data_IF_968740698024
#
_entry.id   IF_968740698024
#
_cell.length_a   1.000
_cell.length_b   1.000
_cell.length_c   1.000
_cell.angle_alpha   90.00
_cell.angle_beta   90.00
_cell.angle_gamma   90.00
#
_symmetry.space_group_name_H-M   'P 1'
#
loop_
_entity.id
_entity.type
_entity.pdbx_description
1 polymer ?
#
# COMPACT_ATOMS: atom_id res chain seq x y z
N UNK A 1 -20.53 10.16 8.21
CA UNK A 1 -20.39 11.18 9.87
C UNK A 1 -18.96 10.11 10.27
N UNK A 2 -17.75 11.00 10.45
CA UNK A 2 -16.95 11.06 11.51
C UNK A 2 -17.80 10.90 12.79
N UNK A 3 -17.83 9.71 13.40
CA UNK A 3 -18.33 9.86 15.25
C UNK A 3 -16.51 9.63 15.98
N UNK A 4 -16.07 10.79 16.46
CA UNK A 4 -15.49 11.13 17.31
C UNK A 4 -15.65 9.83 18.59
N UNK A 5 -15.33 8.67 18.75
CA UNK A 5 -15.22 7.57 19.63
C UNK A 5 -14.26 8.25 21.02
N UNK A 6 -14.74 8.96 21.79
CA UNK A 6 -14.06 9.42 22.67
C UNK A 6 -13.48 8.08 23.83
N UNK A 7 -12.84 8.25 24.59
CA UNK A 7 -12.19 7.38 25.39
C UNK A 7 -12.78 7.50 27.03
N UNK A 8 -13.03 6.73 27.59
CA UNK A 8 -13.40 5.45 27.15
C UNK A 8 -14.08 5.38 26.41
N UNK A 9 -14.00 4.22 26.14
CA UNK A 9 -15.62 3.86 25.20
C UNK A 9 -16.61 3.60 25.52
N UNK A 10 -17.73 4.44 25.61
CA UNK A 10 -18.99 3.70 26.23
C UNK A 10 -19.49 2.93 25.81
N UNK A 11 -20.24 1.98 26.52
CA UNK A 11 -20.91 0.29 26.11
C UNK A 11 -19.58 -0.77 25.46
N UNK A 12 -18.64 -0.18 25.95
CA UNK A 12 -17.48 -1.39 25.38
C UNK A 12 -17.42 -2.46 26.62
N UNK A 13 -17.48 -3.87 26.40
CA UNK A 13 -17.76 -4.38 26.78
C UNK A 13 -16.51 -6.03 26.94
N UNK A 14 -15.30 -5.36 25.93
CA UNK A 14 -14.17 -6.62 25.62
C UNK A 14 -12.65 -5.35 25.11
N UNK A 15 -11.71 -6.10 24.78
CA UNK A 15 -10.87 -5.48 24.91
C UNK A 15 -10.33 -5.89 23.19
N UNK A 16 -9.42 -5.22 22.91
CA UNK A 16 -8.67 -5.86 21.58
C UNK A 16 -6.94 -5.16 22.09
N UNK A 17 -6.16 -5.95 21.25
CA UNK A 17 -4.52 -5.47 21.09
C UNK A 17 -4.23 -4.43 20.20
N UNK A 18 -3.40 -2.99 21.28
CA UNK A 18 -3.37 -2.07 19.95
C UNK A 18 -1.91 -3.32 18.94
N UNK A 19 -2.38 -2.41 18.41
CA UNK A 19 -1.72 -2.90 16.43
C UNK A 19 -2.20 -4.50 16.51
N UNK A 20 -3.84 -5.06 16.71
CA UNK A 20 -3.74 -6.01 16.21
C UNK A 20 -3.96 -5.83 14.54
N UNK A 21 -3.65 -6.74 14.42
CA UNK A 21 -3.67 -7.01 12.64
C UNK A 21 -4.48 -6.99 11.75
N UNK A 22 -5.93 -7.18 12.35
CA UNK A 22 -7.16 -6.94 11.58
C UNK A 22 -7.25 -5.62 11.22
N UNK A 23 -6.40 -4.23 12.11
CA UNK A 23 -7.10 -3.07 11.77
C UNK A 23 -6.25 -2.45 11.54
N UNK A 24 -4.65 -2.65 10.71
CA UNK A 24 -3.97 -2.30 9.98
C UNK A 24 -4.21 -2.01 8.17
N UNK A 25 -4.12 -0.95 7.95
CA UNK A 25 -4.07 -0.52 6.69
C UNK A 25 -3.10 -0.41 5.60
N UNK A 26 -4.01 -0.34 3.97
CA UNK A 26 -2.63 0.20 3.26
C UNK A 26 -3.21 1.40 2.45
N UNK A 27 -2.11 2.16 1.83
CA UNK A 27 -2.15 3.62 1.53
C UNK A 27 -1.17 3.41 0.24
N UNK A 28 -1.36 3.91 -0.77
CA UNK A 28 0.28 3.95 -1.89
C UNK A 28 -0.83 4.53 -3.27
N UNK A 29 0.32 5.36 -3.99
CA UNK A 29 -0.70 6.13 -4.84
C UNK A 29 -0.63 5.40 -5.84
N UNK A 30 -1.52 5.96 -7.09
CA UNK A 30 -2.61 5.22 -8.33
C UNK A 30 -1.56 4.74 -8.86
N UNK A 31 -0.18 4.51 -9.51
CA UNK A 31 0.78 3.86 -10.29
C UNK A 31 0.71 2.21 -9.55
N UNK A 32 0.95 2.25 -8.64
CA UNK A 32 1.40 0.60 -7.74
C UNK A 32 -0.23 0.47 -7.56
N UNK A 33 -0.23 -1.09 -7.15
CA UNK A 33 -1.48 -1.81 -6.33
C UNK A 33 -0.03 -2.56 -5.08
N UNK A 34 -0.97 -2.69 -4.18
CA UNK A 34 -1.11 -3.12 -2.49
C UNK A 34 -2.49 -3.34 -2.00
N UNK A 35 -1.87 -5.02 -1.18
CA UNK A 35 -2.80 -5.49 -0.28
C UNK A 35 -2.58 -5.83 0.85
N UNK A 36 -3.22 -5.95 2.28
CA UNK A 36 -3.17 -6.46 3.27
C UNK A 36 -4.20 -6.87 3.67
N UNK A 37 -3.93 -8.80 4.26
CA UNK A 37 -4.67 -9.78 4.68
C UNK A 37 -3.81 -10.10 5.91
N UNK A 38 -4.63 -11.17 7.08
CA UNK A 38 -4.29 -11.25 8.18
C UNK A 38 -4.42 -12.96 7.72
N UNK A 39 -3.32 -13.86 7.76
CA UNK A 39 -3.26 -14.99 7.55
C UNK A 39 -3.51 -15.69 9.23
N UNK A 40 -3.43 -14.97 10.28
CA UNK A 40 -3.51 -15.64 11.48
C UNK A 40 -4.03 -14.39 12.21
N UNK A 41 -4.14 -14.64 13.47
CA UNK A 41 -4.83 -13.86 14.67
C UNK A 41 -3.18 -12.83 14.99
N UNK A 42 -2.11 -13.24 14.56
CA UNK A 42 -1.28 -12.75 14.96
C UNK A 42 -0.02 -11.96 13.88
N UNK A 43 -0.64 -12.50 12.83
CA UNK A 43 0.25 -11.98 11.54
C UNK A 43 -0.43 -11.45 10.61
N UNK A 44 0.13 -10.45 9.77
CA UNK A 44 -0.43 -9.62 8.16
C UNK A 44 0.85 -10.28 7.31
N UNK A 45 -0.08 -9.84 6.03
CA UNK A 45 0.73 -10.29 4.64
C UNK A 45 0.45 -8.90 3.92
N UNK A 46 1.13 -8.49 3.64
CA UNK A 46 1.30 -7.09 2.57
C UNK A 46 2.19 -7.77 1.58
N UNK A 47 1.03 -7.46 0.10
CA UNK A 47 1.47 -7.44 -0.83
C UNK A 47 1.67 -6.50 -1.65
N UNK A 48 2.84 -6.24 -2.53
CA UNK A 48 2.75 -5.10 -3.63
C UNK A 48 3.48 -5.64 -5.55
N UNK A 49 2.69 -4.50 -5.76
CA UNK A 49 3.57 -3.94 -7.19
C UNK A 49 3.73 -2.50 -7.51
N UNK A 50 4.91 -2.86 -7.17
CA UNK A 50 5.60 -1.72 -7.85
C UNK A 50 6.09 -1.36 -9.26
N UNK A 51 5.70 -0.21 -9.93
CA UNK A 51 5.56 0.23 -11.24
C UNK A 51 6.79 0.97 -11.48
N UNK A 52 7.11 1.95 -10.52
CA UNK A 52 8.01 3.38 -10.69
C UNK A 52 9.14 3.02 -9.30
N UNK A 53 10.47 3.19 -9.55
CA UNK A 53 11.12 3.31 -8.73
C UNK A 53 11.37 4.58 -7.72
N UNK A 54 10.23 5.05 -7.69
CA UNK A 54 9.71 6.09 -6.74
C UNK A 54 8.64 5.70 -5.98
N UNK A 55 7.76 4.61 -6.39
CA UNK A 55 6.68 4.24 -5.42
C UNK A 55 7.01 3.99 -4.47
N UNK A 56 5.87 4.30 -3.25
CA UNK A 56 6.12 4.29 -1.90
C UNK A 56 5.05 3.64 -1.32
N UNK A 57 4.77 2.85 -0.33
CA UNK A 57 3.57 2.44 0.19
C UNK A 57 3.55 2.38 1.71
N UNK A 58 2.29 2.63 2.22
CA UNK A 58 2.27 2.51 4.04
C UNK A 58 1.72 1.90 4.35
N UNK A 59 1.77 0.95 5.16
CA UNK A 59 1.35 0.16 6.31
C UNK A 59 0.51 0.62 7.53
N UNK A 60 -0.57 1.10 7.60
CA UNK A 60 -0.77 2.26 8.51
C UNK A 60 -1.58 1.97 9.74
N UNK A 61 -1.01 2.34 10.79
CA UNK A 61 -1.98 1.73 12.47
C UNK A 61 -2.58 3.34 12.45
N UNK A 62 -3.75 3.37 12.54
CA UNK A 62 -4.39 4.78 13.26
C UNK A 62 -4.65 4.82 14.60
N UNK A 63 -4.41 5.65 15.15
CA UNK A 63 -4.78 5.82 16.83
C UNK A 63 -6.08 6.00 17.12
N UNK A 64 -6.60 6.31 15.91
CA UNK A 64 -8.43 6.56 15.84
C UNK A 64 -8.80 5.75 14.40
N UNK A 65 -10.17 4.92 14.91
CA UNK A 65 -10.71 4.14 14.32
C UNK A 65 -12.29 5.14 13.72
N UNK A 66 -11.57 5.43 12.31
CA UNK A 66 -12.94 6.41 11.45
C UNK A 66 -13.19 5.63 10.45
N UNK A 67 -13.06 4.51 10.11
CA UNK A 67 -13.61 3.99 9.26
C UNK A 67 -14.61 2.60 9.58
N UNK A 68 -14.47 1.87 11.18
CA UNK A 68 -15.72 1.29 11.23
C UNK A 68 -16.67 1.87 11.75
N UNK A 69 -18.04 1.37 11.43
CA UNK A 69 -19.27 1.69 12.43
C UNK A 69 -19.01 2.62 14.06
N UNK A 70 -19.50 3.54 14.30
CA UNK A 70 -19.32 4.04 15.62
C UNK A 70 -19.38 3.50 16.67
N UNK A 71 -20.16 2.18 16.91
CA UNK A 71 -20.74 1.57 17.73
C UNK A 71 -19.28 0.43 18.29
N UNK A 72 -18.95 0.10 16.98
CA UNK A 72 -17.47 -1.16 17.21
C UNK A 72 -16.47 -0.40 17.02
N UNK A 73 -16.45 0.65 16.41
CA UNK A 73 -14.82 1.49 16.22
C UNK A 73 -14.03 1.38 17.56
N UNK A 74 -12.53 1.38 18.01
CA UNK A 74 -11.94 1.36 18.94
C UNK A 74 -11.63 3.20 19.55
N UNK A 75 -11.98 3.69 20.60
CA UNK A 75 -11.57 4.80 20.76
C UNK A 75 -10.38 5.40 20.34
N UNK A 76 -10.13 6.82 20.11
CA UNK A 76 -9.07 7.61 19.93
C UNK A 76 -8.36 7.24 21.33
N UNK A 77 -7.24 6.92 21.11
CA UNK A 77 -6.01 6.72 22.47
C UNK A 77 -4.78 7.18 21.65
N UNK A 78 -4.66 8.53 21.95
CA UNK A 78 -3.20 9.08 21.47
C UNK A 78 -2.09 8.23 22.21
N UNK A 79 -2.21 8.01 23.37
CA UNK A 79 -0.92 7.78 24.47
C UNK A 79 -0.36 6.34 24.49
N UNK A 80 0.36 6.01 23.46
CA UNK A 80 1.33 4.81 23.72
C UNK A 80 2.69 4.81 24.26
N UNK A 81 2.61 5.37 25.21
CA UNK A 81 3.73 5.52 26.18
C UNK A 81 4.31 3.68 26.88
N UNK A 82 5.38 3.35 26.72
CA UNK A 82 5.22 2.51 27.63
C UNK A 82 5.12 0.85 26.97
N UNK A 83 4.15 1.11 25.93
CA UNK A 83 3.97 0.28 25.08
C UNK A 83 5.23 -0.54 24.20
N UNK A 84 5.21 -2.30 24.39
CA UNK A 84 6.05 -2.65 23.97
C UNK A 84 5.36 -3.60 22.52
N UNK A 85 5.90 -2.62 21.36
CA UNK A 85 5.63 -4.24 20.39
C UNK A 85 6.36 -4.70 19.57
N UNK A 86 6.39 -5.97 19.39
CA UNK A 86 7.15 -7.00 18.78
C UNK A 86 6.54 -8.01 18.03
N UNK A 87 7.46 -8.24 16.89
CA UNK A 87 7.46 -9.08 15.79
C UNK A 87 8.55 -9.84 14.90
N UNK A 88 7.74 -10.58 14.49
CA UNK A 88 9.10 -11.45 13.45
C UNK A 88 8.54 -10.60 12.00
N UNK A 89 9.98 -10.42 11.16
CA UNK A 89 9.72 -9.28 9.79
C UNK A 89 10.34 -10.73 8.79
N UNK A 90 9.36 -10.58 7.62
CA UNK A 90 10.09 -11.77 6.71
C UNK A 90 9.86 -10.30 5.79
N UNK A 91 10.51 -10.07 4.19
CA UNK A 91 10.18 -9.67 3.39
C UNK A 91 11.05 -10.22 2.09
N UNK A 92 10.47 -9.62 0.90
CA UNK A 92 11.28 -9.84 -0.65
C UNK A 92 10.67 -8.88 -1.50
N UNK A 93 11.58 -8.57 -2.39
CA UNK A 93 11.06 -7.18 -3.10
C UNK A 93 10.62 -6.20 -2.80
N UNK A 94 11.61 -6.12 -1.86
CA UNK A 94 12.02 -4.63 -1.33
C UNK A 94 13.09 -4.07 -0.98
N UNK A 95 13.16 -2.60 -0.60
CA UNK A 95 14.77 -2.46 -0.15
C UNK A 95 14.36 -2.43 1.15
N UNK A 96 16.02 -3.49 0.84
CA UNK A 96 16.31 -3.89 2.31
C UNK A 96 16.69 -3.27 3.74
N UNK A 97 15.78 -3.57 4.99
CA UNK A 97 15.99 -2.68 6.19
C UNK A 97 17.30 -2.00 6.29
N UNK A 98 18.67 -2.34 6.02
CA UNK A 98 20.09 -2.31 6.54
C UNK A 98 20.10 -0.56 5.55
N UNK A 99 19.63 -0.49 4.54
CA UNK A 99 19.90 0.42 3.70
C UNK A 99 19.22 1.86 3.88
N UNK A 100 20.02 2.61 3.12
CA UNK A 100 19.45 4.04 3.39
C UNK A 100 17.99 3.96 2.59
N UNK A 101 16.74 4.67 3.17
CA UNK A 101 15.78 5.49 2.31
C UNK A 101 15.00 4.25 2.73
N UNK A 102 15.18 3.27 3.26
CA UNK A 102 13.98 1.74 3.36
C UNK A 102 13.00 1.88 4.72
N UNK A 103 13.08 0.73 5.27
CA UNK A 103 11.66 0.83 5.79
C UNK A 103 11.85 1.47 7.07
N UNK A 104 10.85 2.41 7.13
CA UNK A 104 10.49 3.44 7.83
C UNK A 104 9.45 3.84 8.79
N UNK A 105 9.35 3.71 10.52
CA UNK A 105 8.10 3.83 10.73
C UNK A 105 8.28 5.26 10.98
N UNK A 106 6.99 5.58 10.39
CA UNK A 106 6.87 7.13 10.33
C UNK A 106 6.04 7.15 11.61
N UNK A 107 5.76 8.30 12.40
CA UNK A 107 5.17 8.96 13.65
C UNK A 107 4.66 10.09 13.36
N UNK A 108 3.38 9.94 12.98
CA UNK A 108 2.82 11.61 13.23
C UNK A 108 2.12 11.64 14.31
N UNK A 109 2.40 13.04 14.90
CA UNK A 109 1.90 13.42 15.64
C UNK A 109 0.60 14.62 15.64
N UNK A 110 -0.22 14.83 16.76
CA UNK A 110 -1.05 15.93 16.57
C UNK A 110 -0.19 16.94 16.84
N UNK A 111 0.72 17.26 17.93
CA UNK A 111 1.50 18.63 17.47
C UNK A 111 2.47 18.87 17.70
N UNK A 112 3.37 17.54 17.44
CA UNK A 112 4.75 17.43 17.44
C UNK A 112 5.45 17.08 15.96
N UNK A 113 4.75 17.35 15.05
CA UNK A 113 5.57 17.04 13.58
C UNK A 113 5.18 15.54 13.42
N UNK A 114 6.16 14.93 12.52
CA UNK A 114 5.93 13.72 12.01
C UNK A 114 7.79 13.53 12.51
N UNK A 115 7.68 12.17 13.53
CA UNK A 115 9.24 11.46 13.29
C UNK A 115 9.58 10.26 12.86
N UNK A 116 10.57 10.02 11.79
CA UNK A 116 11.45 9.32 11.35
C UNK A 116 11.78 7.91 12.02
N UNK A 117 11.20 6.44 12.43
CA UNK A 117 12.17 5.29 13.02
C UNK A 117 12.83 4.93 11.99
N UNK A 118 13.66 4.78 12.07
CA UNK A 118 14.58 3.58 11.31
C UNK A 118 14.21 1.92 12.37
N UNK A 119 13.47 1.22 11.76
CA UNK A 119 13.26 0.19 12.54
C UNK A 119 14.10 -1.15 12.91
N UNK A 120 14.99 -1.10 11.41
CA UNK A 120 16.09 -1.59 11.80
C UNK A 120 17.39 -1.81 12.79
N UNK A 121 17.34 -0.97 13.99
CA UNK A 121 18.05 0.05 14.46
C UNK A 121 17.30 -0.97 15.92
N UNK A 122 16.62 -1.57 15.98
CA UNK A 122 15.74 -2.31 17.23
C UNK A 122 15.47 -3.50 16.76
N UNK A 123 16.08 -4.20 16.10
CA UNK A 123 16.60 -5.95 15.28
C UNK A 123 16.69 -6.38 16.94
N UNK A 124 16.52 -7.79 17.32
CA UNK A 124 17.00 -8.31 18.43
C UNK A 124 17.67 -9.46 17.90
N UNK A 125 17.52 -9.86 16.36
CA UNK A 125 18.29 -10.97 16.01
C UNK A 125 17.70 -10.97 14.23
N UNK A 126 18.49 -11.68 13.99
CA UNK A 126 18.39 -11.96 12.14
C UNK A 126 19.11 -10.85 10.98
N UNK A 127 18.50 -11.06 10.19
CA UNK A 127 19.17 -10.49 8.68
C UNK A 127 17.85 -9.26 8.31
N UNK A 128 18.59 -8.18 7.58
CA UNK A 128 17.62 -7.16 6.96
C UNK A 128 16.48 -7.55 6.39
N UNK A 129 16.00 -8.48 6.18
CA UNK A 129 14.97 -9.42 5.27
C UNK A 129 14.34 -10.57 5.81
N UNK A 130 14.89 -10.77 7.15
CA UNK A 130 14.27 -11.54 8.00
C UNK A 130 14.90 -11.66 9.54
N UNK A 131 13.92 -10.93 10.52
CA UNK A 131 14.86 -10.51 11.76
C UNK A 131 13.46 -10.53 12.78
N UNK A 132 13.56 -10.39 14.05
CA UNK A 132 12.70 -10.37 14.96
C UNK A 132 12.90 -8.64 15.51
N UNK A 133 12.56 -7.55 15.52
CA UNK A 133 11.84 -6.34 15.78
C UNK A 133 11.22 -5.99 17.26
N UNK A 134 11.72 -5.60 17.78
CA UNK A 134 11.48 -5.06 19.45
C UNK A 134 11.89 -3.42 19.67
N UNK A 135 10.45 -3.13 19.65
CA UNK A 135 9.77 -1.30 20.15
C UNK A 135 9.61 -1.07 20.51
N UNK A 136 10.63 -0.13 21.85
CA UNK A 136 9.56 0.43 23.05
C UNK A 136 9.47 1.60 22.94
N UNK A 137 8.18 2.18 23.26
CA UNK A 137 7.51 3.52 23.47
C UNK A 137 8.03 4.06 24.25
N UNK A 138 9.31 4.73 24.07
CA UNK A 138 9.56 5.36 25.27
C UNK A 138 11.10 5.86 24.84
N UNK A 139 11.48 6.50 25.73
CA UNK A 139 12.71 7.18 25.56
C UNK A 139 14.02 6.78 24.57
N UNK A 140 13.91 5.09 24.79
CA UNK A 140 14.86 4.32 23.98
C UNK A 140 14.75 4.08 22.52
N UNK A 141 13.29 4.42 22.02
CA UNK A 141 13.23 4.75 21.19
C UNK A 141 13.17 6.02 20.46
N UNK A 142 14.31 6.33 19.77
CA UNK A 142 14.97 7.66 19.42
C UNK A 142 14.47 7.77 17.25
N UNK A 143 13.80 8.66 16.93
CA UNK A 143 14.10 9.60 15.53
C UNK A 143 15.14 9.74 14.86
N UNK A 144 14.89 10.19 13.53
CA UNK A 144 15.87 11.37 12.84
C UNK A 144 17.34 9.85 12.31
N UNK A 145 17.45 10.73 11.12
CA UNK A 145 18.62 9.80 10.56
C UNK A 145 19.95 9.48 11.08
N UNK A 146 20.09 10.16 12.43
CA UNK A 146 20.85 9.55 13.49
C UNK A 146 20.28 9.15 14.50
N UNK A 147 18.99 8.67 14.73
CA UNK A 147 18.18 8.18 15.65
C UNK A 147 18.69 8.78 17.12
N UNK A 148 18.58 10.48 17.00
CA UNK A 148 19.02 11.28 18.22
C UNK A 148 17.73 11.79 18.80
N UNK A 149 16.73 11.68 18.00
CA UNK A 149 15.37 12.94 18.58
C UNK A 149 14.60 11.78 19.05
N UNK A 150 13.81 12.32 20.20
CA UNK A 150 12.44 11.90 20.92
C UNK A 150 11.83 11.75 20.27
N UNK A 151 11.05 10.27 20.20
CA UNK A 151 9.43 9.89 19.46
C UNK A 151 8.19 10.46 20.61
N UNK A 152 7.53 11.59 20.67
CA UNK A 152 6.40 12.19 21.82
C UNK A 152 5.60 10.78 21.38
N UNK A 153 5.57 9.42 22.29
CA UNK A 153 4.95 8.68 21.89
C UNK A 153 3.55 8.73 22.95
N UNK A 154 3.21 10.01 23.63
CA UNK A 154 2.02 10.51 24.52
C UNK A 154 0.95 11.30 23.52
N UNK A 155 1.60 11.54 22.03
CA UNK A 155 0.40 12.05 20.97
C UNK A 155 0.59 12.10 20.05
N UNK A 156 0.56 10.27 19.65
CA UNK A 156 0.57 9.88 18.44
C UNK A 156 -0.62 10.21 17.84
N UNK A 157 -0.80 10.49 16.71
CA UNK A 157 -1.97 10.34 15.49
C UNK A 157 -1.86 9.21 15.14
N UNK A 158 -1.24 8.77 14.02
CA UNK A 158 -0.77 7.53 13.51
C UNK A 158 0.57 6.79 13.31
N UNK A 159 0.70 5.70 13.02
CA UNK A 159 2.15 5.19 12.80
C UNK A 159 1.82 4.59 11.40
N UNK A 160 2.78 4.21 10.35
CA UNK A 160 2.53 3.65 9.28
C UNK A 160 4.72 3.16 9.60
N UNK A 161 4.37 2.15 8.72
CA UNK A 161 5.77 1.69 7.86
C UNK A 161 5.75 1.90 6.20
N UNK A 162 6.67 2.21 6.04
CA UNK A 162 6.93 2.55 4.31
C UNK A 162 7.70 1.65 3.80
N UNK A 163 6.72 0.93 2.79
CA UNK A 163 8.05 -0.11 1.69
C UNK A 163 8.26 0.79 0.61
N UNK A 164 9.34 0.44 0.07
CA UNK A 164 10.01 0.78 -1.51
C UNK A 164 10.60 -0.43 -2.31
N UNK A 165 10.32 -0.38 -3.32
CA UNK A 165 10.87 -1.78 -3.91
C UNK A 165 12.02 -1.55 -3.97
N UNK A 166 12.85 -2.70 -4.33
CA UNK A 166 14.37 -3.32 -3.85
C UNK A 166 14.91 -1.86 -4.59
N UNK A 167 14.37 -1.93 -6.44
CA UNK A 167 15.65 -1.24 -7.29
C UNK A 167 14.85 0.56 -7.13
N UNK A 168 14.55 0.86 -5.47
CA UNK A 168 14.25 2.44 -5.38
C UNK A 168 15.10 3.03 -5.86
N UNK A 169 14.97 4.78 -6.31
CA UNK A 169 15.49 5.84 -6.32
C UNK A 169 16.57 5.14 -7.88
N UNK A 170 17.88 5.10 -7.10
CA UNK A 170 18.89 4.20 -8.57
C UNK A 170 19.63 3.62 -8.07
N UNK A 171 18.91 2.86 -6.67
CA UNK A 171 19.63 1.24 -6.08
C UNK A 171 20.70 1.65 -5.54
N UNK A 172 21.45 0.74 -5.19
CA UNK A 172 22.19 1.05 -4.08
C UNK A 172 23.64 1.44 -4.91
N UNK A 173 23.63 2.82 -4.49
CA UNK A 173 24.84 4.20 -4.56
C UNK A 173 26.01 4.08 -3.85
N UNK A 174 27.22 4.14 -4.28
CA UNK A 174 27.81 4.38 -3.08
C UNK A 174 28.82 5.62 -3.84
N UNK A 175 29.73 6.77 -2.67
CA UNK A 175 30.51 6.87 -2.89
C UNK A 175 31.73 6.79 -3.62
N UNK A 176 32.25 6.88 -4.82
CA UNK A 176 33.20 6.11 -5.62
C UNK A 176 34.77 6.60 -5.17
N UNK A 177 34.76 7.86 -4.38
CA UNK A 177 35.51 8.58 -3.56
C UNK A 177 35.69 9.66 -2.66
N UNK A 178 36.26 9.62 -1.56
CA UNK A 178 36.21 10.28 -0.54
C UNK A 178 35.75 11.69 -0.60
N UNK A 179 34.63 12.27 0.14
CA UNK A 179 34.05 13.08 -0.22
C UNK A 179 34.46 14.64 1.15
N UNK A 180 34.61 15.54 0.73
CA UNK A 180 35.50 16.06 1.69
C UNK A 180 34.38 17.54 2.01
N UNK A 181 34.40 17.83 3.11
CA UNK A 181 33.75 19.10 3.67
C UNK A 181 33.96 20.19 3.02
N UNK A 182 32.92 20.93 2.33
CA UNK A 182 32.39 21.81 1.79
C UNK A 182 32.92 22.03 0.53
N UNK A 183 32.84 20.41 -0.58
CA UNK A 183 32.82 19.98 -1.50
C UNK A 183 31.76 20.13 -2.15
N UNK A 184 31.75 20.67 -3.23
CA UNK A 184 30.67 21.19 -4.27
C UNK A 184 30.20 20.21 -5.35
N UNK A 185 30.98 18.83 -5.76
CA UNK A 185 31.24 18.09 -6.01
C UNK A 185 31.24 16.57 -5.77
N UNK A 186 30.53 15.26 -5.89
CA UNK A 186 30.82 14.20 -5.57
C UNK A 186 31.11 13.34 -6.94
N UNK A 187 31.60 12.20 -6.37
CA UNK A 187 31.81 10.93 -7.16
C UNK A 187 31.18 9.78 -6.79
N UNK A 188 30.18 9.41 -7.47
CA UNK A 188 29.39 8.13 -7.12
C UNK A 188 29.18 7.13 -8.20
N UNK A 189 29.63 5.49 -7.42
CA UNK A 189 29.67 4.16 -8.34
C UNK A 189 27.57 4.47 -8.33
N UNK A 190 27.05 4.14 -9.38
CA UNK A 190 25.83 3.90 -9.15
C UNK A 190 25.68 2.93 -10.12
N UNK A 191 26.35 1.94 -10.40
CA UNK A 191 26.00 1.10 -10.96
C UNK A 191 25.27 0.51 -11.95
N UNK A 192 24.23 1.14 -12.54
CA UNK A 192 23.89 1.48 -13.74
C UNK A 192 24.51 2.46 -14.60
N UNK A 193 24.22 2.44 -15.99
CA UNK A 193 24.80 3.43 -17.14
C UNK A 193 23.50 4.41 -17.20
N UNK A 194 22.61 4.47 -16.28
CA UNK A 194 21.91 5.51 -16.15
C UNK A 194 22.22 7.15 -15.74
N UNK A 195 21.19 8.14 -16.43
CA UNK A 195 21.78 9.16 -16.27
C UNK A 195 21.33 10.26 -14.98
N UNK A 196 22.06 10.62 -13.94
CA UNK A 196 21.55 11.41 -12.61
C UNK A 196 21.39 12.78 -13.53
N UNK A 197 20.29 12.99 -13.61
CA UNK A 197 19.66 14.70 -14.18
C UNK A 197 19.52 15.42 -13.08
N UNK A 198 19.83 17.37 -13.34
CA UNK A 198 19.45 18.19 -12.38
C UNK A 198 18.37 18.01 -11.56
N UNK A 199 18.02 18.38 -10.04
CA UNK A 199 16.13 17.80 -9.18
C UNK A 199 16.71 16.79 -9.06
N UNK A 200 17.11 16.05 -9.16
CA UNK A 200 18.02 14.71 -8.48
C UNK A 200 18.10 15.51 -7.04
N UNK A 201 18.08 14.34 -5.95
CA UNK A 201 18.21 14.16 -4.64
C UNK A 201 19.03 13.55 -4.28
N UNK A 202 20.14 13.73 -3.65
CA UNK A 202 21.27 12.71 -2.71
C UNK A 202 21.53 12.85 -1.36
N UNK A 203 21.31 11.60 -0.99
CA UNK A 203 21.32 11.25 0.46
C UNK A 203 22.42 10.71 0.98
N UNK A 204 23.37 11.03 1.67
CA UNK A 204 24.81 10.49 1.99
C UNK A 204 25.06 10.06 3.17
N UNK A 205 25.48 8.65 3.52
CA UNK A 205 25.65 8.02 4.98
C UNK A 205 27.11 8.36 5.33
N UNK A 206 26.77 9.78 6.47
CA UNK A 206 27.80 10.39 7.31
C UNK A 206 27.84 12.12 6.93
N UNK A 207 26.81 12.59 6.10
CA UNK A 207 26.43 13.77 6.05
C UNK A 207 25.77 14.84 7.23
N UNK A 208 26.79 15.95 7.39
CA UNK A 208 25.76 16.51 8.67
C UNK A 208 24.36 16.39 9.04
N UNK A 209 23.96 16.75 10.16
CA UNK A 209 22.63 17.03 10.60
C UNK A 209 21.47 17.75 9.58
N UNK A 210 22.16 18.63 9.48
CA UNK A 210 22.12 20.62 9.10
C UNK A 210 21.83 20.60 7.87
N UNK A 211 21.99 19.63 6.89
CA UNK A 211 22.08 19.29 5.61
C UNK A 211 21.63 17.39 5.02
N UNK A 212 20.92 16.83 5.63
CA UNK A 212 20.30 15.38 5.10
C UNK A 212 20.40 15.65 3.75
N UNK A 213 20.31 16.62 2.67
CA UNK A 213 19.82 16.14 1.26
C UNK A 213 20.66 17.45 0.79
N UNK A 214 21.51 16.59 -0.61
CA UNK A 214 22.01 17.90 -1.25
C UNK A 214 21.27 17.63 -2.53
N UNK A 215 20.80 18.75 -3.68
CA UNK A 215 20.18 18.83 -5.05
C UNK A 215 21.43 18.47 -6.37
N UNK A 216 21.29 17.69 -6.90
CA UNK A 216 22.24 17.95 -7.92
C UNK A 216 21.76 18.68 -9.19
N UNK A 217 22.77 19.25 -9.91
CA UNK A 217 22.73 20.88 -10.50
C UNK A 217 23.17 20.06 -12.07
N UNK A 218 24.34 18.78 -12.31
CA UNK A 218 24.48 18.63 -13.28
C UNK A 218 23.93 17.58 -13.83
N UNK A 219 23.98 17.13 -15.19
CA UNK A 219 23.87 16.11 -15.82
C UNK A 219 24.92 15.30 -16.03
N UNK A 220 24.96 13.77 -15.74
CA UNK A 220 26.19 12.67 -15.78
C UNK A 220 25.52 11.35 -16.23
N UNK A 221 25.95 10.46 -16.33
CA UNK A 221 25.86 9.09 -16.99
C UNK A 221 26.85 8.34 -16.80
N UNK A 222 26.45 6.98 -17.06
CA UNK A 222 27.90 5.84 -16.63
C UNK A 222 27.68 5.30 -15.22
N UNK A 223 28.30 4.04 -14.98
CA UNK A 223 28.52 3.33 -13.68
C UNK A 223 29.05 4.05 -12.69
N UNK A 224 30.22 5.27 -13.01
CA UNK A 224 30.81 6.19 -12.14
C UNK A 224 30.46 7.67 -12.45
N UNK A 225 29.79 8.30 -11.50
CA UNK A 225 29.20 9.63 -12.38
C UNK A 225 30.10 10.77 -11.07
N UNK A 226 30.46 11.68 -11.70
CA UNK A 226 30.60 12.99 -10.75
C UNK A 226 29.76 14.04 -11.29
N UNK A 227 29.05 14.17 -10.31
CA UNK A 227 27.62 15.27 -10.16
C UNK A 227 28.56 16.52 -9.43
N UNK A 228 27.52 17.72 -9.58
CA UNK A 228 27.42 18.64 -9.29
C UNK A 228 26.36 18.83 -7.96
N UNK A 229 26.42 19.17 -6.71
CA UNK A 229 25.63 18.97 -5.91
C UNK A 229 25.35 20.51 -4.88
N UNK A 230 24.23 21.21 -4.51
CA UNK A 230 23.58 21.97 -3.78
C UNK A 230 22.49 21.85 -2.68
N UNK A 231 23.42 21.94 -1.18
CA UNK A 231 24.28 22.72 -1.29
C UNK A 231 25.39 21.82 -1.07
N UNK A 232 26.70 23.03 -0.71
CA UNK A 232 28.00 22.09 -0.55
C UNK A 232 28.16 20.87 0.04
N UNK A 233 29.14 19.95 0.51
CA UNK A 233 29.30 19.19 1.60
C UNK A 233 29.23 19.53 2.88
N UNK A 234 28.22 19.10 3.97
CA UNK A 234 28.72 19.65 5.06
C UNK A 234 28.73 17.93 5.62
N UNK A 235 29.53 17.78 6.19
CA UNK A 235 30.19 16.74 7.58
C UNK A 235 30.15 16.72 8.58
N UNK A 236 29.54 15.63 9.80
CA UNK A 236 29.52 16.10 11.09
C UNK A 236 31.13 15.92 11.83
N UNK A 237 31.33 17.42 12.39
CA UNK A 237 32.53 17.74 12.62
C UNK A 237 33.66 17.54 11.90
N UNK A 238 33.34 17.89 10.48
CA UNK A 238 34.31 18.45 9.50
C UNK A 238 35.30 17.38 8.80
N UNK A 239 34.91 15.89 9.35
CA UNK A 239 35.30 15.02 9.09
C UNK A 239 35.08 14.34 7.14
N UNK A 240 36.12 14.14 6.87
CA UNK A 240 35.72 13.61 5.24
C UNK A 240 34.50 12.00 5.42
N UNK A 241 34.47 12.39 4.40
CA UNK A 241 33.28 10.68 4.55
C UNK A 241 33.78 9.97 3.58
N UNK A 242 34.43 8.67 3.51
CA UNK A 242 35.42 7.73 2.78
C UNK A 242 34.47 7.34 1.87
N UNK A 243 35.35 6.56 1.06
CA UNK A 243 35.07 6.07 -0.41
C UNK A 243 34.32 4.97 -0.05
N UNK A 244 33.20 4.38 -0.70
CA UNK A 244 32.31 3.32 0.12
C UNK A 244 31.09 3.91 0.70
N UNK A 245 31.41 4.82 1.33
CA UNK A 245 30.35 5.09 1.69
C UNK A 245 28.48 5.04 1.05
N UNK A 246 27.57 4.59 1.74
CA UNK A 246 26.56 4.30 1.19
C UNK A 246 25.55 5.65 0.72
N UNK A 247 24.99 6.15 -0.33
CA UNK A 247 24.16 6.47 -1.42
C UNK A 247 22.98 6.59 -1.60
N UNK A 248 21.87 7.19 -1.43
CA UNK A 248 20.42 7.21 -1.98
C UNK A 248 20.63 8.28 -3.12
N UNK A 249 20.80 7.67 -4.27
CA UNK A 249 20.07 8.66 -5.19
C UNK A 249 18.42 8.69 -5.53
N UNK A 250 18.13 9.82 -4.90
CA UNK A 250 16.51 9.77 -5.25
C UNK A 250 16.12 10.74 -7.12
N UNK A 251 15.73 9.92 -7.72
CA UNK A 251 15.78 10.39 -9.52
C UNK A 251 15.00 11.60 -9.47
N UNK A 252 14.80 12.89 -10.14
CA UNK A 252 14.25 13.73 -10.36
C UNK A 252 12.72 13.73 -10.72
N UNK A 253 12.75 12.65 -11.32
CA UNK A 253 11.29 12.25 -12.14
C UNK A 253 10.97 10.54 -12.06
N UNK A 254 9.71 9.98 -11.99
CA UNK A 254 9.49 8.48 -11.99
C UNK A 254 10.45 7.74 -12.85
N UNK A 255 10.93 6.98 -13.30
CA UNK A 255 11.61 5.94 -13.56
C UNK A 255 10.95 4.26 -13.35
N UNK A 256 10.16 4.10 -14.98
CA UNK A 256 9.74 2.85 -15.06
C UNK A 256 10.33 1.99 -14.58
N UNK A 257 10.30 0.63 -13.83
CA UNK A 257 10.99 -0.69 -13.00
C UNK A 257 9.99 -1.74 -13.40
N UNK A 258 9.28 -2.12 -14.11
CA UNK A 258 8.32 -2.93 -14.90
C UNK A 258 7.30 -3.03 -13.48
N UNK A 259 6.30 -4.15 -13.55
CA UNK A 259 6.00 -4.88 -12.44
C UNK A 259 6.67 -4.86 -11.64
N UNK A 260 7.39 -4.92 -10.60
CA UNK A 260 8.25 -5.44 -9.76
C UNK A 260 7.30 -5.97 -8.06
N UNK A 261 7.03 -7.07 -8.04
CA UNK A 261 6.49 -7.83 -6.77
C UNK A 261 6.98 -7.52 -5.63
N UNK A 262 6.55 -7.85 -4.60
CA UNK A 262 6.61 -7.64 -3.38
C UNK A 262 5.78 -8.07 -2.36
N UNK A 263 6.53 -8.42 -1.26
CA UNK A 263 6.09 -9.65 0.02
C UNK A 263 6.47 -8.87 1.20
N UNK A 264 6.11 -8.70 2.08
CA UNK A 264 6.12 -8.81 3.45
C UNK A 264 5.07 -9.32 4.50
N UNK A 265 6.08 -10.48 5.13
CA UNK A 265 5.31 -11.03 6.49
C UNK A 265 5.39 -10.76 7.87
N UNK A 266 5.10 -10.28 8.21
CA UNK A 266 4.67 -9.38 9.85
C UNK A 266 4.17 -10.67 10.65
N UNK A 267 4.62 -11.47 11.19
CA UNK A 267 4.16 -12.24 12.09
C UNK A 267 4.29 -12.32 13.68
N UNK A 268 3.86 -13.10 14.58
CA UNK A 268 3.67 -13.45 16.11
C UNK A 268 3.89 -11.55 16.53
N UNK A 269 3.04 -10.34 16.12
CA UNK A 269 2.93 -9.74 16.80
C UNK A 269 2.35 -9.86 18.42
N UNK A 270 2.88 -9.01 18.89
CA UNK A 270 2.91 -8.90 20.57
C UNK A 270 2.87 -7.44 20.50
N UNK A 271 1.78 -7.09 22.39
CA UNK A 271 2.13 -5.73 22.43
C UNK A 271 2.05 -5.97 23.74
N UNK A 272 2.56 -4.85 24.62
CA UNK A 272 2.41 -5.43 26.01
C UNK A 272 2.96 -3.89 26.78
N UNK A 273 2.46 -3.88 27.86
CA UNK A 273 2.73 -2.31 28.39
C UNK A 273 1.39 -1.64 28.56
N UNK A 274 1.34 -0.54 29.62
CA UNK A 274 0.19 -0.12 30.00
C UNK A 274 -1.26 0.92 29.21
N UNK A 275 -0.38 0.92 28.03
CA UNK A 275 -1.67 1.36 27.33
C UNK A 275 -1.79 0.07 25.48
N UNK A 276 -1.19 -1.05 26.05
CA UNK A 276 -1.24 -2.01 24.79
C UNK A 276 -2.74 -2.96 24.64
N UNK A 277 -3.55 -2.20 25.15
CA UNK A 277 -5.13 -2.73 25.06
C UNK A 277 -6.10 -1.38 24.31
N UNK A 278 -7.27 -1.38 23.81
CA UNK A 278 -8.21 -0.65 23.10
C UNK A 278 -9.51 -1.22 23.78
N UNK A 279 -10.36 -0.37 24.44
CA UNK A 279 -11.67 -0.83 24.59
C UNK A 279 -12.86 -0.97 23.54
N UNK A 280 -13.46 -1.81 23.11
CA UNK A 280 -14.39 -2.16 22.03
C UNK A 280 -15.68 -2.64 22.43
N UNK A 281 -17.14 -2.45 21.66
CA UNK A 281 -17.89 -3.10 21.89
C UNK A 281 -17.52 -4.63 20.68
N UNK A 282 -17.94 -5.67 21.63
CA UNK A 282 -18.34 -7.40 20.73
C UNK A 282 -19.76 -7.23 20.36
N UNK A 283 -20.71 -6.82 21.89
CA UNK A 283 -22.02 -7.59 21.11
C UNK A 283 -22.98 -7.41 19.81
N UNK A 284 -22.82 -8.54 19.39
CA UNK A 284 -23.17 -8.62 17.79
C UNK A 284 -24.89 -8.04 18.01
N UNK A 285 -25.10 -6.87 17.01
CA UNK A 285 -26.42 -6.65 16.70
C UNK A 285 -27.77 -7.99 16.16
N UNK A 286 -28.84 -7.79 16.56
CA UNK A 286 -29.78 -8.26 15.83
C UNK A 286 -29.84 -8.56 14.43
N UNK A 287 -29.86 -9.74 13.92
CA UNK A 287 -29.87 -10.60 12.13
C UNK A 287 -31.44 -9.17 11.93
N UNK A 288 -30.93 -8.62 10.64
CA UNK A 288 -32.08 -7.98 9.83
C UNK A 288 -31.94 -8.58 8.65
N UNK A 289 -33.02 -7.78 7.80
CA UNK A 289 -33.49 -7.69 6.41
C UNK A 289 -32.15 -7.11 5.49
N UNK A 290 -31.66 -6.34 5.53
CA UNK A 290 -30.74 -5.47 4.73
C UNK A 290 -29.75 -6.58 4.18
N UNK A 291 -29.49 -6.55 3.45
CA UNK A 291 -28.23 -6.68 2.97
C UNK A 291 -27.34 -5.98 2.16
N UNK A 292 -26.11 -6.63 1.91
CA UNK A 292 -24.70 -5.27 1.67
C UNK A 292 -24.34 -5.60 0.57
N UNK A 293 -23.87 -4.09 0.53
CA UNK A 293 -23.24 -4.01 -0.76
C UNK A 293 -21.92 -2.97 -0.84
N UNK A 294 -20.62 -3.15 -1.56
CA UNK A 294 -19.89 -2.33 -1.36
C UNK A 294 -19.06 -2.32 -2.92
N UNK A 295 -17.76 -1.37 -2.65
CA UNK A 295 -17.18 -1.17 -3.90
C UNK A 295 -15.52 -1.91 -3.67
N UNK A 296 -14.71 -2.65 -4.45
CA UNK A 296 -13.86 -2.83 -3.85
C UNK A 296 -12.01 -1.94 -4.02
N UNK A 297 -12.74 -0.70 -4.26
CA UNK A 297 -12.23 0.68 -4.05
C UNK A 297 -12.27 1.16 -2.73
N UNK A 298 -13.49 0.78 -2.24
CA UNK A 298 -13.53 1.52 -0.61
C UNK A 298 -12.81 0.26 0.35
N UNK A 299 -12.71 -0.99 -0.49
CA UNK A 299 -12.48 -1.84 0.56
C UNK A 299 -10.83 -2.36 0.60
N UNK A 300 -9.96 -2.56 -0.66
CA UNK A 300 -8.81 -3.06 -0.63
C UNK A 300 -8.25 -2.71 0.17
N UNK A 301 -7.59 -0.87 1.04
CA UNK A 301 -6.95 -0.68 1.92
C UNK A 301 -7.13 -1.32 3.34
N UNK A 302 -8.18 -2.20 3.68
CA UNK A 302 -8.66 -2.84 5.27
C UNK A 302 -8.42 -4.23 4.97
N UNK A 303 -7.86 -5.00 5.48
CA UNK A 303 -8.02 -6.45 5.75
C UNK A 303 -9.62 -6.83 5.63
N UNK A 304 -9.40 -8.02 4.89
CA UNK A 304 -10.78 -9.14 4.78
C UNK A 304 -11.66 -9.09 5.93
N UNK A 305 -11.09 -9.62 6.72
CA UNK A 305 -11.03 -9.83 8.42
C UNK A 305 -11.70 -8.96 9.14
N UNK A 306 -11.24 -7.71 9.23
CA UNK A 306 -11.77 -6.51 9.93
C UNK A 306 -13.39 -6.21 9.29
N UNK A 307 -13.03 -5.99 7.70
CA UNK A 307 -14.31 -6.09 6.63
C UNK A 307 -16.05 -7.37 7.41
N UNK A 308 -15.36 -8.29 6.97
CA UNK A 308 -16.30 -9.64 7.41
C UNK A 308 -16.51 -9.80 8.71
N UNK A 309 -16.25 -9.59 9.81
CA UNK A 309 -16.20 -9.48 11.57
C UNK A 309 -17.43 -7.86 11.82
N UNK A 310 -16.85 -7.06 11.15
CA UNK A 310 -17.97 -5.55 11.72
C UNK A 310 -19.26 -6.29 10.70
N UNK A 311 -19.53 -6.48 9.58
CA UNK A 311 -20.66 -6.67 8.66
C UNK A 311 -21.42 -7.54 9.59
N UNK A 312 -20.66 -8.66 10.26
CA UNK A 312 -21.47 -9.66 10.86
C UNK A 312 -21.71 -9.06 12.24
N UNK A 313 -20.98 -8.39 13.11
CA UNK A 313 -21.35 -7.74 14.12
C UNK A 313 -22.53 -7.05 14.05
N UNK A 314 -22.45 -5.86 13.25
CA UNK A 314 -23.94 -5.03 12.16
C UNK A 314 -25.31 -5.69 12.02
N UNK A 315 -25.30 -7.37 11.88
CA UNK A 315 -26.27 -8.05 12.12
C UNK A 315 -26.66 -8.02 10.25
N UNK A 316 -25.42 -8.12 9.59
CA UNK A 316 -25.69 -8.27 7.88
C UNK A 316 -25.94 -9.92 7.70
N UNK A 317 -26.80 -10.10 7.11
CA UNK A 317 -26.55 -11.57 6.25
C UNK A 317 -27.37 -11.55 5.01
N UNK A 318 -26.92 -13.09 4.54
CA UNK A 318 -27.39 -13.15 2.92
C UNK A 318 -26.53 -12.85 1.87
N UNK A 319 -27.10 -11.74 1.14
CA UNK A 319 -26.63 -11.42 -0.01
C UNK A 319 -25.41 -10.73 0.12
N UNK A 320 -23.87 -10.82 -0.67
CA UNK A 320 -23.06 -9.47 -0.59
C UNK A 320 -22.82 -9.27 -1.91
N UNK A 321 -23.24 -7.77 -2.12
CA UNK A 321 -22.66 -6.96 -3.85
C UNK A 321 -21.56 -6.64 -3.45
N UNK A 322 -20.76 -7.39 -4.34
CA UNK A 322 -18.75 -6.69 -4.47
C UNK A 322 -19.06 -6.10 -5.99
N UNK A 323 -18.77 -4.55 -5.74
CA UNK A 323 -18.41 -3.83 -7.28
C UNK A 323 -17.24 -3.90 -7.22
N UNK A 324 -16.86 -4.42 -8.93
CA UNK A 324 -15.47 -4.22 -9.02
C UNK A 324 -15.30 -3.16 -10.22
N UNK A 325 -15.75 -1.84 -9.19
CA UNK A 325 -15.70 -1.08 -10.23
C UNK A 325 -14.16 -0.48 -11.32
N UNK A 326 -13.55 0.44 -10.83
CA UNK A 326 -13.11 1.40 -12.08
C UNK A 326 -11.54 1.73 -11.53
N UNK A 327 -11.07 0.59 -11.47
CA UNK A 327 -9.75 0.30 -10.56
C UNK A 327 -8.33 -0.27 -11.24
N UNK A 328 -7.20 -0.17 -10.48
CA UNK A 328 -6.08 -0.34 -10.44
C UNK A 328 -5.92 -2.10 -10.17
N UNK A 329 -7.17 -2.70 -10.13
CA UNK A 329 -6.92 -4.37 -10.31
C UNK A 329 -6.64 -5.32 -11.49
N UNK A 330 -6.57 -4.89 -12.41
CA UNK A 330 -6.17 -4.88 -14.07
C UNK A 330 -4.48 -5.19 -13.63
N UNK A 331 -4.08 -6.16 -14.72
CA UNK A 331 -2.59 -6.45 -14.65
C UNK A 331 -2.30 -5.71 -15.87
N UNK A 332 -0.93 -4.66 -15.34
CA UNK A 332 -0.47 -3.76 -16.46
C UNK A 332 0.85 -3.80 -17.01
N UNK A 333 1.08 -3.66 -18.25
CA UNK A 333 2.59 -3.26 -18.38
C UNK A 333 2.78 -2.05 -19.41
N UNK A 334 3.65 -1.99 -19.02
CA UNK A 334 4.88 -0.57 -19.87
C UNK A 334 4.59 -0.74 -21.43
N UNK A 335 3.60 0.39 -21.96
CA UNK A 335 3.40 0.47 -23.30
C UNK A 335 4.39 1.63 -24.25
N UNK A 336 5.74 1.48 -24.29
CA UNK A 336 6.78 2.05 -24.81
C UNK A 336 5.87 3.06 -26.01
N UNK A 337 4.54 2.70 -26.69
CA UNK A 337 4.17 3.79 -27.72
C UNK A 337 3.39 4.66 -27.21
N UNK A 338 3.00 4.16 -25.94
CA UNK A 338 2.19 5.09 -25.43
C UNK A 338 2.41 6.03 -24.03
N UNK A 339 4.01 5.78 -23.77
CA UNK A 339 4.71 6.42 -22.73
C UNK A 339 4.14 6.10 -21.05
N UNK A 340 3.14 4.77 -20.74
CA UNK A 340 2.46 4.79 -20.29
C UNK A 340 1.96 3.30 -19.78
N UNK A 341 1.52 3.29 -18.07
CA UNK A 341 1.21 1.54 -18.39
C UNK A 341 -0.24 1.65 -18.65
N UNK A 342 -0.69 0.64 -18.88
CA UNK A 342 -2.10 -0.28 -19.80
C UNK A 342 -2.07 -1.25 -19.35
N UNK A 343 -3.29 -1.23 -19.51
CA UNK A 343 -4.20 -3.05 -19.30
C UNK A 343 -3.26 -3.52 -19.86
N UNK A 344 -2.67 -4.88 -19.90
CA UNK A 344 -2.36 -5.65 -20.62
C UNK A 344 -2.75 -7.17 -20.74
N UNK A 345 -3.57 -7.46 -21.61
CA UNK A 345 -4.70 -8.57 -22.25
C UNK A 345 -3.64 -10.06 -22.09
N UNK A 346 -2.22 -9.72 -22.27
CA UNK A 346 -1.55 -10.47 -22.29
C UNK A 346 -1.11 -11.37 -21.13
N UNK A 347 -1.68 -10.63 -19.88
CA UNK A 347 -0.96 -11.00 -18.31
C UNK A 347 -2.62 -11.74 -17.63
N UNK A 348 -2.22 -11.85 -16.50
CA UNK A 348 -3.74 -12.67 -16.05
C UNK A 348 -4.24 -11.18 -15.66
N UNK A 349 -5.79 -11.37 -15.96
CA UNK A 349 -6.64 -10.59 -15.84
C UNK A 349 -6.85 -9.60 -14.61
N UNK A 350 -6.42 -10.01 -13.71
CA UNK A 350 -6.04 -9.40 -12.07
C UNK A 350 -5.23 -9.35 -11.61
N UNK A 351 -4.50 -8.28 -11.24
CA UNK A 351 -3.06 -8.33 -10.43
C UNK A 351 -2.59 -9.64 -9.51
N UNK A 352 -1.61 -9.60 -8.55
CA UNK A 352 -1.84 -10.29 -7.68
C UNK A 352 -2.07 -10.26 -6.08
N UNK A 353 -1.86 -8.83 -6.26
CA UNK A 353 -2.34 -8.07 -4.54
C UNK A 353 -3.98 -8.18 -4.69
N UNK A 354 -4.58 -8.08 -5.90
CA UNK A 354 -6.23 -8.16 -5.90
C UNK A 354 -6.45 -9.67 -6.04
N UNK A 355 -5.58 -10.50 -6.53
CA UNK A 355 -6.12 -11.81 -6.40
C UNK A 355 -6.26 -13.10 -5.05
N UNK A 356 -5.07 -12.20 -4.22
CA UNK A 356 -4.55 -12.35 -2.70
C UNK A 356 -6.15 -11.94 -1.93
N UNK A 357 -6.38 -10.55 -2.00
CA UNK A 357 -7.56 -9.87 -1.31
C UNK A 357 -9.07 -10.36 -1.75
N UNK A 358 -9.16 -10.34 -2.56
CA UNK A 358 -10.11 -11.00 -3.10
C UNK A 358 -10.76 -12.64 -2.32
N UNK A 359 -9.39 -13.21 -2.72
CA UNK A 359 -9.09 -15.11 -2.32
C UNK A 359 -9.31 -14.95 -0.84
N UNK A 360 -9.50 -14.16 0.40
CA UNK A 360 -9.11 -14.25 1.59
C UNK A 360 -10.45 -13.84 2.00
N UNK A 361 -11.05 -12.27 0.95
CA UNK A 361 -12.38 -11.73 1.85
C UNK A 361 -13.19 -13.14 1.04
N UNK A 362 -13.63 -13.61 -0.09
CA UNK A 362 -14.60 -14.39 -0.16
C UNK A 362 -14.52 -15.84 0.50
N UNK A 363 -13.77 -15.98 1.00
CA UNK A 363 -13.25 -17.15 1.61
C UNK A 363 -14.07 -16.98 2.77
N UNK A 364 -13.75 -15.88 3.55
CA UNK A 364 -14.52 -15.01 5.13
C UNK A 364 -15.97 -15.08 4.72
N UNK A 365 -16.30 -14.04 3.57
CA UNK A 365 -17.86 -14.12 3.37
C UNK A 365 -18.22 -15.63 3.54
N UNK A 366 -17.89 -16.86 2.59
CA UNK A 366 -18.91 -18.24 2.42
C UNK A 366 -18.62 -18.21 3.67
N UNK A 367 -17.57 -18.39 4.59
CA UNK A 367 -17.56 -18.61 6.12
C UNK A 367 -18.22 -18.09 6.97
N UNK A 368 -18.69 -17.05 6.84
CA UNK A 368 -19.97 -16.15 7.18
C UNK A 368 -21.49 -16.34 6.85
N UNK A 369 -21.26 -17.14 5.89
CA UNK A 369 -22.77 -17.75 5.30
C UNK A 369 -23.41 -16.76 4.30
N UNK A 370 -22.44 -15.69 4.00
CA UNK A 370 -22.88 -15.44 2.75
C UNK A 370 -22.85 -15.35 1.00
N UNK A 371 -24.06 -15.11 0.50
CA UNK A 371 -23.93 -15.55 -0.98
C UNK A 371 -23.81 -14.15 -1.83
N UNK A 372 -21.73 -14.81 -2.19
CA UNK A 372 -21.54 -13.17 -3.24
C UNK A 372 -21.72 -13.47 -4.62
N UNK A 373 -22.11 -11.95 -4.64
CA UNK A 373 -22.69 -11.73 -6.55
C UNK A 373 -21.45 -10.36 -6.59
N UNK A 374 -20.59 -10.67 -8.05
CA UNK A 374 -19.68 -9.94 -8.33
C UNK A 374 -20.41 -8.87 -9.42
N UNK A 375 -20.62 -7.64 -9.16
CA UNK A 375 -21.10 -6.58 -10.49
C UNK A 375 -19.53 -6.04 -10.77
N UNK A 376 -19.27 -6.41 -11.79
CA UNK A 376 -18.40 -5.84 -12.92
C UNK A 376 -18.19 -4.71 -13.82
N UNK A 377 -17.51 -3.94 -13.35
CA UNK A 377 -17.78 -2.68 -14.40
C UNK A 377 -16.60 -3.15 -15.72
N UNK A 378 -18.02 -2.19 -16.46
CA UNK A 378 -16.77 -2.04 -18.35
C UNK A 378 -16.13 -0.74 -17.77
N UNK A 379 -16.11 -0.08 -17.28
CA UNK A 379 -15.45 1.58 -17.25
C UNK A 379 -13.82 1.22 -16.70
N UNK A 380 -12.54 1.52 -17.47
CA UNK A 380 -12.11 1.84 -16.78
C UNK A 380 -10.66 3.08 -16.77
N UNK A 381 -10.07 3.03 -15.61
CA UNK A 381 -9.28 4.19 -15.42
C UNK A 381 -8.91 4.53 -16.81
N UNK A 382 -9.09 6.15 -17.30
CA UNK A 382 -8.36 6.85 -18.91
C UNK A 382 -7.10 6.40 -18.74
N UNK A 383 -6.46 6.61 -17.17
CA UNK A 383 -5.05 6.46 -17.87
C UNK A 383 -4.48 5.11 -17.58
N UNK A 384 -5.18 3.87 -17.47
CA UNK A 384 -4.83 2.33 -17.74
C UNK A 384 -5.35 2.03 -19.40
N UNK A 385 -6.60 3.01 -19.60
CA UNK A 385 -7.39 1.89 -20.73
C UNK A 385 -6.12 2.25 -21.96
N UNK A 386 -5.96 1.09 -22.51
CA UNK A 386 -4.75 1.41 -23.77
C UNK A 386 -5.79 1.83 -24.50
N UNK A 387 -5.30 2.89 -25.96
CA UNK A 387 -5.84 4.12 -26.32
C UNK A 387 -6.92 4.01 -27.13
N UNK A 388 -6.41 2.35 -28.25
CA UNK A 388 -7.48 1.71 -29.14
C UNK A 388 -8.64 1.07 -28.53
N UNK A 389 -8.58 0.78 -27.00
CA UNK A 389 -10.06 0.61 -26.55
C UNK A 389 -10.36 1.57 -26.19
N UNK A 390 -10.62 2.98 -25.77
CA UNK A 390 -11.03 3.99 -25.19
C UNK A 390 -12.22 4.36 -26.28
N UNK A 391 -13.67 4.51 -25.69
CA UNK A 391 -14.48 5.30 -26.57
C UNK A 391 -14.73 6.07 -26.86
N UNK A 392 -15.04 6.98 -27.92
CA UNK A 392 -15.08 7.69 -28.63
C UNK A 392 -16.60 8.80 -28.61
N UNK A 393 -16.83 9.46 -28.63
CA UNK A 393 -17.54 10.59 -29.38
C UNK A 393 -17.83 11.04 -29.89
N UNK A 394 -19.12 11.76 -30.61
CA UNK A 394 -19.91 11.76 -31.73
C UNK A 394 -18.69 12.25 -32.44
N UNK A 395 -17.71 13.63 -32.07
CA UNK A 395 -16.84 14.03 -32.89
C UNK A 395 -15.29 13.42 -32.85
N UNK A 396 -15.12 12.07 -32.13
CA UNK A 396 -13.77 11.58 -32.35
C UNK A 396 -13.13 11.69 -31.27
N UNK A 397 -13.11 12.40 -30.08
CA UNK A 397 -12.85 12.51 -29.02
C UNK A 397 -13.03 11.45 -28.05
N UNK A 398 -11.89 11.13 -26.98
CA UNK A 398 -12.19 10.51 -25.92
C UNK A 398 -13.12 10.57 -25.27
N UNK A 399 -14.41 9.41 -24.76
CA UNK A 399 -15.69 9.85 -24.36
C UNK A 399 -15.23 9.88 -22.40
N UNK A 400 -14.87 10.53 -22.42
CA UNK A 400 -14.20 10.47 -20.52
C UNK A 400 -15.61 11.02 -20.00
N UNK A 401 -15.61 10.02 -18.54
CA UNK A 401 -16.82 10.78 -17.87
C UNK A 401 -16.19 11.79 -16.96
N UNK A 402 -17.13 12.60 -16.73
CA UNK A 402 -16.69 13.80 -15.58
C UNK A 402 -15.93 13.76 -14.53
N UNK A 403 -15.36 12.40 -13.98
CA UNK A 403 -14.85 12.63 -12.57
C UNK A 403 -12.94 12.70 -12.68
N UNK A 404 -12.26 12.94 -11.17
CA UNK A 404 -11.23 13.13 -11.71
C UNK A 404 -9.92 12.07 -10.64
N UNK A 405 -9.78 10.82 -11.06
CA UNK A 405 -8.82 10.96 -11.93
C UNK A 405 -10.31 10.46 -13.12
N UNK A 406 -10.18 10.62 -14.76
CA UNK A 406 -11.40 10.61 -15.31
C UNK A 406 -11.42 8.66 -15.67
N UNK A 407 -12.66 8.40 -16.15
CA UNK A 407 -12.36 6.88 -16.43
C UNK A 407 -13.36 6.67 -18.31
N UNK A 408 -13.39 5.53 -18.87
CA UNK A 408 -13.61 5.71 -19.94
C UNK A 408 -14.41 4.35 -20.21
N UNK A 409 -14.89 4.18 -20.92
CA UNK A 409 -15.66 2.52 -21.26
C UNK A 409 -15.02 2.30 -22.41
N UNK A 410 -15.10 0.62 -21.99
CA UNK A 410 -14.54 -0.17 -23.27
C UNK A 410 -14.89 -0.30 -24.75
N UNK A 411 -14.40 0.14 -25.76
CA UNK A 411 -14.87 0.08 -27.24
C UNK A 411 -13.90 -0.97 -27.97
N UNK A 412 -13.35 -1.53 -27.71
CA UNK A 412 -12.24 -2.75 -27.96
C UNK A 412 -13.59 -3.90 -28.72
N UNK A 413 -14.82 -4.00 -28.86
CA UNK A 413 -15.90 -4.66 -28.98
C UNK A 413 -16.97 -4.02 -29.69
N UNK A 414 -16.97 -3.60 -31.43
CA UNK A 414 -17.64 -3.94 -32.23
C UNK A 414 -18.05 -5.58 -33.13
N UNK A 415 -17.21 -5.99 -32.36
CA UNK A 415 -16.27 -7.46 -33.48
C UNK A 415 -16.70 -8.67 -32.20
N UNK A 416 -16.17 -8.92 -31.05
CA UNK A 416 -16.52 -9.86 -30.26
C UNK A 416 -17.84 -9.84 -29.68
N UNK A 417 -18.91 -8.98 -29.74
CA UNK A 417 -20.54 -8.34 -29.23
C UNK A 417 -21.25 -9.27 -30.75
N UNK A 418 -21.31 -10.49 -31.23
CA UNK A 418 -21.20 -10.81 -32.23
C UNK A 418 -21.38 -12.65 -31.78
N UNK A 419 -20.61 -13.06 -30.51
CA UNK A 419 -20.34 -14.14 -30.46
C UNK A 419 -20.52 -14.69 -28.60
N UNK A 420 -21.23 -13.99 -27.86
CA UNK A 420 -21.51 -14.31 -26.88
C UNK A 420 -23.08 -15.45 -27.39
N UNK A 421 -22.64 -16.59 -27.53
CA UNK A 421 -23.88 -17.98 -27.37
C UNK A 421 -24.29 -17.90 -26.15
N UNK A 422 -25.45 -17.76 -26.05
CA UNK A 422 -26.07 -18.30 -24.41
C UNK A 422 -25.72 -19.79 -24.02
N UNK A 423 -24.34 -20.01 -24.15
CA UNK A 423 -23.90 -21.40 -23.76
C UNK A 423 -22.97 -20.86 -21.91
N UNK A 424 -23.70 -21.96 -21.24
CA UNK A 424 -22.71 -21.93 -20.29
C UNK A 424 -20.89 -22.17 -20.83
N UNK A 425 -20.73 -21.23 -20.00
CA UNK A 425 -19.00 -21.15 -19.72
C UNK A 425 -18.82 -22.61 -19.01
N UNK A 426 -17.85 -23.50 -19.74
CA UNK A 426 -16.97 -24.63 -18.71
C UNK A 426 -16.91 -23.90 -17.62
N UNK A 427 -17.19 -24.41 -16.32
CA UNK A 427 -16.91 -23.29 -14.91
C UNK A 427 -15.33 -23.28 -14.77
N UNK A 428 -14.87 -22.27 -14.51
CA UNK A 428 -13.55 -22.23 -13.49
C UNK A 428 -14.39 -22.38 -12.13
N UNK A 429 -14.67 -23.35 -11.59
CA UNK A 429 -14.68 -23.77 -10.06
C UNK A 429 -13.49 -23.18 -9.12
N UNK A 430 -13.63 -22.14 -8.85
CA UNK A 430 -12.77 -21.98 -7.75
C UNK A 430 -13.36 -23.18 -6.55
N UNK A 431 -12.75 -23.82 -5.82
CA UNK A 431 -13.25 -25.20 -5.24
C UNK A 431 -13.95 -25.11 -4.12
N UNK A 432 -14.81 -25.23 -4.45
CA UNK A 432 -16.41 -25.14 -4.14
C UNK A 432 -17.60 -25.73 -4.73
N UNK A 433 -17.73 -26.97 -3.87
CA UNK A 433 -18.92 -27.85 -4.36
C UNK A 433 -20.25 -27.53 -5.62
N UNK A 434 -20.56 -28.52 -6.44
CA UNK A 434 -21.68 -28.21 -7.00
C UNK A 434 -23.05 -28.21 -6.86
N UNK A 435 -23.86 -27.11 -7.51
CA UNK A 435 -25.11 -27.25 -7.36
C UNK A 435 -26.02 -26.52 -8.54
N UNK A 436 -26.62 -27.20 -9.39
CA UNK A 436 -27.33 -26.25 -10.29
C UNK A 436 -28.08 -25.49 -9.97
N UNK A 437 -29.08 -24.59 -10.67
CA UNK A 437 -30.32 -23.78 -11.03
C UNK A 437 -30.19 -23.08 -12.44
N UNK A 438 -31.88 -22.98 -12.11
CA UNK A 438 -32.58 -22.88 -13.84
C UNK A 438 -32.84 -21.47 -14.11
N UNK A 439 -33.45 -21.41 -15.67
CA UNK A 439 -33.83 -20.22 -16.43
C UNK A 439 -34.89 -19.26 -16.13
N UNK A 440 -34.17 -17.62 -16.26
CA UNK A 440 -35.94 -16.90 -16.30
C UNK A 440 -35.35 -15.94 -17.77
N UNK A 441 -35.96 -15.37 -18.52
CA UNK A 441 -36.18 -14.63 -19.95
C UNK A 441 -36.67 -13.01 -19.20
N UNK A 442 -35.93 -12.28 -19.52
CA UNK A 442 -37.06 -10.54 -19.64
C UNK A 442 -36.04 -10.17 -20.85
N UNK A 443 -36.99 -9.90 -22.11
CA UNK A 443 -36.55 -8.99 -23.04
C UNK A 443 -36.59 -7.56 -23.64
N UNK A 444 -36.19 -6.93 -24.82
CA UNK A 444 -36.65 -5.76 -25.40
C UNK A 444 -35.70 -4.40 -24.87
N UNK A 445 -34.73 -4.68 -25.53
CA UNK A 445 -34.57 -2.70 -25.99
C UNK A 445 -34.56 -1.62 -24.70
N UNK A 446 -33.40 -1.30 -24.35
CA UNK A 446 -32.85 -0.13 -23.99
C UNK A 446 -31.10 0.11 -22.94
N UNK A 447 -30.19 0.13 -23.60
CA UNK A 447 -29.29 -0.13 -22.96
C UNK A 447 -28.89 0.05 -21.47
N UNK A 448 -29.43 -0.75 -20.85
CA UNK A 448 -28.96 -0.76 -19.26
C UNK A 448 -27.86 -2.29 -19.05
N UNK A 449 -26.72 -2.08 -18.83
CA UNK A 449 -26.35 -3.34 -18.80
C UNK A 449 -25.43 -3.96 -17.63
N UNK A 450 -26.60 -3.98 -16.60
CA UNK A 450 -25.72 -4.43 -15.06
C UNK A 450 -25.11 -6.11 -15.69
N UNK A 451 -23.51 -5.90 -15.54
CA UNK A 451 -22.66 -7.30 -15.68
C UNK A 451 -22.87 -7.75 -14.35
N UNK A 452 -24.05 -9.09 -14.24
CA UNK A 452 -23.64 -9.93 -12.73
C UNK A 452 -23.33 -10.94 -12.79
N UNK A 453 -21.94 -11.14 -12.34
CA UNK A 453 -21.82 -12.85 -12.06
C UNK A 453 -21.90 -13.00 -10.75
N UNK A 454 -22.86 -13.88 -10.89
CA UNK A 454 -23.08 -14.65 -9.67
C UNK A 454 -22.13 -16.58 -9.43
N UNK A 455 -21.02 -16.05 -8.14
CA UNK A 455 -20.48 -16.97 -8.04
C UNK A 455 -21.41 -17.86 -7.43
#
# INVERSE_FOLDING_TARGET
>A
MSRFVKYPKPGANATIRRFEPAYWTVDFPLAMMATIVTPSANSLRVKALFRTNRDLMGVIWEVEDRDDHGSYAYPRRKDCTGCVLEFDWVSTGIRSMDKLQSVTLTVETFSSGTHFVRIWNYKTSGTPDNCHIRIVMDQSTLSGFYSDTFVPWNDVKRMFISLLPSTAGRGDCSLAATATDGASTITLNVGDSGPITPGATVLILGSSFDVPAYTVTSTTSGPVQTVTITPPIQTAGGFPIAAGAEVFVNTATDEQIGESAAQVDISNISVTGPNSTLPILTTPQPAHNLRMTDGFDNAYPFTPKRLVDQMVKLGYSGDYVLYMGISKFHSQSWNASESRYVVDPAKPKLNAPTVEWLTDFFARLHAAGFKIIVSVSFEVLAAFMPTAWKQRDYVGNEAQTGWVPPVVADCADKHRRARLPSRRLPGYVLPLASGALDRARIGGGQCVVFGMLVA
#
